data_IF_402814955373
#
_entry.id   IF_402814955373
#
_cell.length_a   1.000
_cell.length_b   1.000
_cell.length_c   1.000
_cell.angle_alpha   90.00
_cell.angle_beta   90.00
_cell.angle_gamma   90.00
#
_symmetry.space_group_name_H-M   'P 1'
#
loop_
_entity.id
_entity.type
_entity.pdbx_description
1 polymer ?
#
# COMPACT_ATOMS: atom_id res chain seq x y z
N UNK A 1 -43.64 -7.67 0.76
CA UNK A 1 -42.32 -7.27 -0.22
C UNK A 1 -41.17 -7.16 0.95
N UNK A 2 -40.51 -7.71 1.39
CA UNK A 2 -39.34 -7.48 2.38
C UNK A 2 -38.33 -6.82 1.17
N UNK A 3 -38.19 -5.41 2.14
CA UNK A 3 -37.00 -4.63 1.31
C UNK A 3 -35.55 -5.08 2.18
N UNK A 4 -34.77 -5.51 1.08
CA UNK A 4 -33.33 -6.06 0.82
C UNK A 4 -32.86 -4.45 1.31
N UNK A 5 -32.39 -4.05 2.46
CA UNK A 5 -31.67 -3.12 2.56
C UNK A 5 -30.27 -3.27 2.39
N UNK A 6 -29.90 -2.87 1.24
CA UNK A 6 -28.38 -3.34 0.40
C UNK A 6 -27.75 -2.30 1.10
N UNK A 7 -26.90 -2.76 2.19
CA UNK A 7 -25.88 -2.42 3.09
C UNK A 7 -24.52 -2.53 2.48
N UNK A 8 -24.69 -0.73 1.90
CA UNK A 8 -23.45 -0.31 1.33
C UNK A 8 -22.02 -0.30 1.82
N UNK A 9 -21.69 -1.69 1.71
CA UNK A 9 -20.34 -1.96 2.40
C UNK A 9 -19.66 -0.90 1.85
N UNK A 10 -19.02 0.07 2.25
CA UNK A 10 -18.31 1.02 1.92
C UNK A 10 -16.57 0.51 2.47
N UNK A 11 -17.02 -1.00 2.18
CA UNK A 11 -15.06 -1.67 2.24
C UNK A 11 -14.18 -1.18 0.61
N UNK A 12 -13.26 -0.10 1.71
CA UNK A 12 -12.31 0.04 0.21
C UNK A 12 -12.16 -1.21 -0.88
N UNK A 13 -12.16 -1.50 -1.63
CA UNK A 13 -11.73 -2.17 -2.15
C UNK A 13 -10.13 -2.76 -1.93
N UNK A 14 -9.74 -3.80 -1.34
CA UNK A 14 -8.84 -4.14 -1.30
C UNK A 14 -8.16 -4.97 -2.49
N UNK A 15 -7.06 -5.29 -2.70
CA UNK A 15 -6.02 -5.95 -3.71
C UNK A 15 -4.96 -6.18 -3.40
N UNK A 16 -4.64 -7.69 -2.64
CA UNK A 16 -3.64 -8.17 -2.45
C UNK A 16 -2.99 -7.61 -1.51
N UNK A 17 -4.19 -7.12 -0.44
CA UNK A 17 -3.82 -6.91 0.88
C UNK A 17 -3.90 -4.97 0.71
N UNK A 18 -3.67 -4.03 -0.34
CA UNK A 18 -3.35 -3.30 -0.48
C UNK A 18 -4.83 -2.48 -0.67
N UNK A 19 -4.74 -1.09 0.22
CA UNK A 19 -5.97 -0.48 -0.23
C UNK A 19 -5.62 0.36 -1.91
N UNK A 20 -7.20 -0.23 -2.61
CA UNK A 20 -6.74 0.36 -4.17
C UNK A 20 -6.08 1.42 -5.22
N UNK A 21 -5.74 2.68 -3.81
CA UNK A 21 -5.05 3.80 -4.60
C UNK A 21 -3.28 3.24 -4.52
N UNK A 22 -3.26 2.75 -3.13
CA UNK A 22 -1.51 2.06 -3.15
C UNK A 22 -1.70 1.16 -3.92
N UNK A 23 -2.39 0.46 -4.35
CA UNK A 23 -2.44 -1.00 -5.62
C UNK A 23 -1.95 -0.32 -6.72
N UNK A 24 -2.61 0.84 -6.76
CA UNK A 24 -2.23 1.84 -8.17
C UNK A 24 -0.68 2.39 -7.95
N UNK A 25 0.09 2.48 -7.07
CA UNK A 25 0.97 3.34 -7.20
C UNK A 25 2.17 2.22 -6.98
N UNK A 26 1.87 0.84 -6.33
CA UNK A 26 2.77 -0.20 -6.62
C UNK A 26 2.46 -0.50 -8.58
N UNK A 27 1.32 -0.58 -9.12
CA UNK A 27 1.64 -0.81 -10.20
C UNK A 27 2.62 -0.28 -11.34
N UNK A 28 2.16 1.04 -10.76
CA UNK A 28 2.85 2.00 -11.19
C UNK A 28 4.22 2.19 -11.30
N UNK A 29 5.35 1.67 -10.10
CA UNK A 29 6.58 1.18 -9.54
C UNK A 29 6.85 0.14 -10.44
N UNK A 30 5.90 -0.94 -10.71
CA UNK A 30 6.27 -1.70 -11.72
C UNK A 30 6.34 -1.42 -12.81
N UNK A 31 5.94 -0.69 -13.49
CA UNK A 31 5.73 0.11 -14.76
C UNK A 31 7.09 0.47 -14.89
N UNK A 32 7.82 1.09 -13.60
CA UNK A 32 8.75 1.80 -14.18
C UNK A 32 9.75 1.03 -13.74
N UNK A 33 9.78 -0.35 -13.14
CA UNK A 33 11.04 -1.28 -13.33
C UNK A 33 11.46 -1.87 -14.18
N UNK A 34 10.07 -1.81 -15.48
CA UNK A 34 9.92 -2.73 -16.53
C UNK A 34 10.98 -1.93 -17.69
N UNK A 35 10.74 -0.66 -17.77
CA UNK A 35 11.36 0.39 -18.57
C UNK A 35 12.74 0.13 -18.03
N UNK A 36 12.70 0.33 -16.90
CA UNK A 36 14.75 0.52 -15.86
C UNK A 36 14.96 -1.02 -16.70
N UNK A 37 14.63 -2.22 -16.96
CA UNK A 37 15.22 -3.42 -17.43
C UNK A 37 15.14 -3.50 -19.03
N UNK A 38 14.49 -2.58 -20.23
CA UNK A 38 14.67 -2.15 -21.41
C UNK A 38 15.69 -1.91 -21.39
N UNK A 39 16.66 -1.13 -20.57
CA UNK A 39 18.62 -1.10 -20.57
C UNK A 39 19.21 -2.42 -20.34
N UNK A 40 20.29 -2.18 -21.22
CA UNK A 40 21.08 -3.67 -20.69
C UNK A 40 21.15 -3.73 -19.59
N UNK A 41 20.66 -5.12 -19.03
CA UNK A 41 20.64 -5.61 -17.76
C UNK A 41 21.33 -6.62 -17.94
N UNK A 42 22.01 -6.42 -16.58
CA UNK A 42 23.21 -7.72 -16.12
C UNK A 42 22.41 -8.30 -15.01
N UNK A 43 23.08 -9.44 -14.08
CA UNK A 43 22.08 -10.66 -13.70
C UNK A 43 21.78 -9.62 -12.29
N UNK A 44 22.97 -9.01 -11.67
CA UNK A 44 23.26 -8.06 -10.71
C UNK A 44 22.05 -6.92 -10.28
N UNK A 45 21.69 -6.26 -11.00
CA UNK A 45 20.92 -5.33 -11.51
C UNK A 45 18.94 -5.96 -11.66
N UNK A 46 18.70 -7.12 -11.97
CA UNK A 46 17.87 -8.08 -11.99
C UNK A 46 17.58 -8.34 -10.50
N UNK A 47 18.50 -8.80 -9.91
CA UNK A 47 18.51 -8.91 -8.10
C UNK A 47 18.40 -8.03 -7.11
N UNK A 48 18.91 -6.46 -7.62
CA UNK A 48 18.51 -5.31 -7.09
C UNK A 48 17.31 -5.18 -7.32
N UNK A 49 16.69 -4.67 -8.58
CA UNK A 49 15.06 -4.50 -8.78
C UNK A 49 14.05 -5.29 -8.15
N UNK A 50 14.76 -6.72 -7.53
CA UNK A 50 13.50 -7.09 -7.25
C UNK A 50 13.49 -6.93 -5.52
N UNK A 51 14.92 -6.97 -5.46
CA UNK A 51 14.55 -6.70 -3.90
C UNK A 51 14.00 -5.17 -3.98
N UNK A 52 14.17 -4.22 -4.25
CA UNK A 52 13.37 -3.18 -4.12
C UNK A 52 12.13 -3.00 -4.17
N UNK A 53 11.46 -3.93 -5.52
CA UNK A 53 10.05 -3.81 -5.44
C UNK A 53 9.26 -5.04 -4.69
N UNK A 54 9.95 -5.55 -3.84
CA UNK A 54 9.69 -6.50 -2.66
C UNK A 54 9.60 -5.58 -1.41
N UNK A 55 10.60 -4.64 -1.03
CA UNK A 55 10.94 -3.70 -0.43
C UNK A 55 9.33 -2.51 -0.13
N UNK A 56 9.32 -2.02 -1.85
CA UNK A 56 8.48 -1.62 -1.74
C UNK A 56 6.94 -2.19 -1.42
N UNK A 57 7.02 -3.47 -1.66
CA UNK A 57 5.47 -3.76 -1.38
C UNK A 57 5.28 -3.78 0.25
N UNK A 58 6.03 -4.10 0.46
CA UNK A 58 6.13 -4.40 2.03
C UNK A 58 5.56 -3.00 2.98
N UNK A 59 5.93 -1.68 2.25
CA UNK A 59 5.88 -0.61 3.06
C UNK A 59 4.81 -0.23 2.31
N UNK A 60 4.02 -0.56 1.16
CA UNK A 60 2.72 0.00 0.97
C UNK A 60 1.77 -1.16 1.89
N UNK A 61 2.21 -2.21 2.23
CA UNK A 61 1.58 -2.69 2.58
C UNK A 61 1.26 -2.34 4.44
N UNK A 62 2.14 -1.86 4.66
CA UNK A 62 2.10 -1.36 6.22
C UNK A 62 1.30 -0.05 5.87
N UNK A 63 1.68 0.88 5.35
CA UNK A 63 0.57 1.94 5.10
C UNK A 63 -0.30 1.93 4.54
N UNK A 64 -0.91 0.35 4.17
CA UNK A 64 -2.32 0.50 4.12
C UNK A 64 -3.17 -0.23 4.98
N UNK A 65 -2.42 -0.57 6.09
CA UNK A 65 -2.99 -1.47 7.32
C UNK A 65 -3.15 -0.14 8.29
N UNK A 66 -3.92 0.33 8.63
CA UNK A 66 -4.80 1.60 9.34
C UNK A 66 -4.49 1.31 10.77
N UNK A 67 -4.34 0.42 11.56
CA UNK A 67 -4.16 0.41 12.66
C UNK A 67 -2.41 0.23 12.97
N UNK A 68 -1.80 0.10 12.01
CA UNK A 68 -0.18 0.13 12.32
C UNK A 68 -0.01 1.65 12.00
N UNK A 69 -0.58 2.24 11.23
CA UNK A 69 0.10 3.61 10.69
C UNK A 69 -0.57 4.56 11.70
N UNK A 70 -1.92 4.24 12.59
CA UNK A 70 -2.40 4.74 13.59
C UNK A 70 -1.45 4.61 14.75
N UNK A 71 -0.92 3.65 15.39
CA UNK A 71 -0.39 2.80 16.40
C UNK A 71 0.99 4.05 16.34
N UNK A 72 2.18 4.27 15.05
CA UNK A 72 2.93 4.72 15.21
C UNK A 72 2.50 6.62 14.65
N UNK A 73 1.48 7.09 14.09
CA UNK A 73 1.47 8.25 14.16
C UNK A 73 1.10 8.77 16.03
N UNK A 74 -0.12 7.64 16.98
CA UNK A 74 -0.27 7.69 17.96
C UNK A 74 0.68 8.35 18.98
N UNK A 75 2.47 7.52 18.66
CA UNK A 75 3.21 7.85 19.39
C UNK A 75 3.74 9.32 18.59
N UNK A 76 3.57 9.67 18.16
CA UNK A 76 4.29 11.04 17.62
C UNK A 76 3.21 12.18 18.10
N UNK A 77 1.74 12.05 18.43
CA UNK A 77 1.06 12.97 18.01
C UNK A 77 0.95 13.37 19.86
N UNK A 78 0.89 15.06 19.69
CA UNK A 78 0.56 15.43 21.68
C UNK A 78 -0.46 15.01 22.20
N UNK A 79 -0.58 15.12 23.04
CA UNK A 79 -1.43 14.65 24.20
C UNK A 79 -3.06 14.81 24.06
N UNK A 80 -3.47 16.52 23.43
CA UNK A 80 -3.82 16.89 23.03
C UNK A 80 -5.07 16.65 22.17
N UNK A 81 -4.57 16.15 21.03
CA UNK A 81 -5.05 15.52 20.01
C UNK A 81 -5.56 14.10 19.83
N UNK A 82 -4.86 13.35 20.74
CA UNK A 82 -4.82 11.83 21.37
C UNK A 82 -6.36 11.72 22.12
N UNK A 83 -6.74 12.32 22.45
CA UNK A 83 -8.31 12.53 23.39
C UNK A 83 -8.81 12.52 22.02
N UNK A 84 -9.04 13.18 21.27
CA UNK A 84 -10.13 13.42 20.46
C UNK A 84 -10.40 12.83 18.70
N UNK A 85 -9.46 11.43 18.87
CA UNK A 85 -9.86 10.72 17.66
C UNK A 85 -9.80 8.92 18.29
#
# INVERSE_FOLDING_TARGET
>A
MKSFKIYKINAKPIVFGLDLSLFYIFITAIVICVFVLISKVTLTKLLLLSLVVIATYIVLKILSDKNIVLSMLKDKLPKKIRNAL
#
